data_IF_324083097079
#
_entry.id   IF_324083097079
#
_cell.length_a   1.000
_cell.length_b   1.000
_cell.length_c   1.000
_cell.angle_alpha   90.00
_cell.angle_beta   90.00
_cell.angle_gamma   90.00
#
_symmetry.space_group_name_H-M   'P 1'
#
loop_
_entity.id
_entity.type
_entity.pdbx_description
1 polymer ?
#
# COMPACT_ATOMS: atom_id res chain seq x y z
N UNK A 1 2.00 13.66 9.65
CA UNK A 1 1.55 13.17 8.57
C UNK A 1 1.32 14.23 7.25
N UNK A 2 2.29 13.33 6.32
CA UNK A 2 1.82 13.84 5.63
C UNK A 2 0.73 14.33 4.72
N UNK A 3 0.41 15.54 3.77
CA UNK A 3 -0.63 16.14 3.08
C UNK A 3 -1.62 15.25 2.34
N UNK A 4 -0.79 14.32 1.74
CA UNK A 4 -1.09 12.85 0.77
C UNK A 4 -2.06 11.95 1.51
N UNK A 5 -2.06 12.01 2.75
CA UNK A 5 -2.28 10.91 3.46
C UNK A 5 -3.88 11.48 3.73
N UNK A 6 -4.29 13.16 4.03
CA UNK A 6 -5.24 13.66 4.61
C UNK A 6 -6.78 13.26 4.75
N UNK A 7 -7.04 13.19 3.17
CA UNK A 7 -8.53 12.76 2.85
C UNK A 7 -8.69 10.92 3.10
N UNK A 8 -7.46 10.19 2.91
CA UNK A 8 -7.72 8.84 2.68
C UNK A 8 -7.81 8.41 4.33
N UNK A 9 -7.17 9.23 4.75
CA UNK A 9 -6.67 8.79 6.89
C UNK A 9 -8.24 9.23 7.39
N UNK A 10 -9.02 10.02 7.06
CA UNK A 10 -10.39 10.72 7.40
C UNK A 10 -11.28 9.90 6.72
N UNK A 11 -10.97 8.85 6.27
CA UNK A 11 -12.79 7.82 6.20
C UNK A 11 -11.98 6.89 6.65
N UNK A 12 -11.09 6.50 7.03
CA UNK A 12 -11.08 5.13 7.90
C UNK A 12 -11.73 4.59 9.44
N UNK A 13 -11.67 3.76 9.69
CA UNK A 13 -12.77 3.55 10.72
C UNK A 13 -11.57 4.13 12.44
N UNK A 14 -12.74 4.97 13.13
CA UNK A 14 -11.78 5.80 14.25
C UNK A 14 -10.81 4.64 15.20
N UNK A 15 -10.97 3.66 15.04
CA UNK A 15 -10.22 2.60 15.96
C UNK A 15 -9.09 2.56 14.77
N UNK A 16 -9.11 2.41 13.67
CA UNK A 16 -8.02 2.07 13.06
C UNK A 16 -6.97 3.36 12.88
N UNK A 17 -7.57 4.33 12.94
CA UNK A 17 -7.53 6.03 12.67
C UNK A 17 -6.26 6.39 13.87
N UNK A 18 -6.69 5.73 15.61
CA UNK A 18 -6.18 5.70 16.65
C UNK A 18 -4.86 4.84 16.48
N UNK A 19 -5.54 3.65 16.23
CA UNK A 19 -3.53 2.74 15.79
C UNK A 19 -2.95 3.06 15.25
N UNK A 20 -3.24 3.61 13.65
CA UNK A 20 -2.16 3.82 12.74
C UNK A 20 -1.70 4.99 12.97
N UNK A 21 -2.28 6.61 13.63
CA UNK A 21 -1.74 7.32 13.30
C UNK A 21 -0.16 7.47 13.79
N UNK A 22 0.20 6.65 15.53
CA UNK A 22 1.74 6.84 15.75
C UNK A 22 2.95 6.59 14.49
N UNK A 23 2.46 5.48 13.66
CA UNK A 23 2.77 5.38 12.64
C UNK A 23 3.10 6.24 11.41
N UNK A 24 1.95 6.52 10.46
CA UNK A 24 2.08 7.06 9.59
C UNK A 24 1.89 8.90 9.65
N UNK A 25 1.66 9.23 11.27
CA UNK A 25 2.16 10.47 10.96
C UNK A 25 3.97 11.18 11.18
N UNK A 26 4.75 9.87 11.28
CA UNK A 26 5.85 9.82 11.02
C UNK A 26 6.68 10.91 9.77
N UNK A 27 7.21 11.68 10.08
CA UNK A 27 7.97 12.82 8.71
C UNK A 27 8.35 11.25 7.52
N UNK A 28 9.11 10.24 8.38
CA UNK A 28 9.77 9.61 7.18
C UNK A 28 9.17 8.41 7.32
N UNK A 29 7.73 8.16 7.34
CA UNK A 29 7.17 7.13 7.04
C UNK A 29 7.56 6.01 5.73
N UNK A 30 7.84 5.25 5.74
CA UNK A 30 8.78 4.05 4.79
C UNK A 30 7.21 3.68 3.65
N UNK A 31 5.98 4.17 3.40
CA UNK A 31 5.14 3.21 3.12
C UNK A 31 5.17 1.69 3.48
N UNK A 32 5.12 1.14 4.75
CA UNK A 32 5.43 -0.01 5.15
C UNK A 32 5.44 -0.12 6.56
N UNK A 33 4.55 -0.94 6.74
CA UNK A 33 4.19 -1.30 8.35
C UNK A 33 5.03 -3.06 8.39
N UNK A 34 5.93 -2.98 9.64
CA UNK A 34 6.30 -4.24 10.19
C UNK A 34 5.77 -5.08 10.88
N UNK A 35 6.29 -6.38 10.69
CA UNK A 35 5.54 -7.47 11.63
C UNK A 35 4.83 -7.04 13.02
N UNK A 36 5.94 -5.96 13.97
CA UNK A 36 5.37 -6.13 15.12
C UNK A 36 4.45 -5.06 14.88
N UNK A 37 4.33 -3.66 14.01
CA UNK A 37 3.71 -2.79 13.57
C UNK A 37 1.63 -3.50 13.76
N UNK A 38 2.25 -4.09 12.67
CA UNK A 38 0.54 -5.18 11.75
C UNK A 38 0.42 -5.60 13.04
N UNK A 39 1.10 -6.65 13.65
CA UNK A 39 0.76 -6.82 15.00
C UNK A 39 -0.28 -6.17 16.28
N UNK A 40 0.09 -5.19 16.45
CA UNK A 40 -0.36 -4.57 17.43
C UNK A 40 -1.37 -3.72 16.76
N UNK A 41 -1.19 -3.08 15.75
CA UNK A 41 -3.07 -2.46 14.50
C UNK A 41 -4.05 -3.56 15.01
N UNK A 42 -3.82 -5.13 14.48
CA UNK A 42 -4.66 -5.83 14.62
C UNK A 42 -5.38 -6.09 15.67
N UNK A 43 -4.59 -6.27 16.92
CA UNK A 43 -5.05 -6.06 18.05
C UNK A 43 -5.65 -5.15 18.89
N UNK A 44 -5.11 -3.85 18.58
CA UNK A 44 -6.62 -3.07 18.63
C UNK A 44 -7.39 -2.64 17.37
N UNK A 45 -7.60 -2.77 16.41
CA UNK A 45 -8.45 -2.39 16.13
C UNK A 45 -9.48 -3.50 16.06
N UNK A 46 -9.02 -4.94 16.12
CA UNK A 46 -10.08 -6.44 15.26
C UNK A 46 -10.08 -6.65 14.37
N UNK A 47 -9.50 -6.26 13.62
CA UNK A 47 -9.64 -6.51 12.18
C UNK A 47 -8.41 -7.96 11.44
N UNK A 48 -8.45 -8.97 11.17
CA UNK A 48 -7.72 -9.76 10.68
C UNK A 48 -6.85 -9.07 9.38
N UNK A 49 -5.79 -10.14 8.97
CA UNK A 49 -4.76 -9.43 8.16
C UNK A 49 -5.06 -9.30 6.54
N UNK A 50 -6.61 -10.12 6.14
CA UNK A 50 -7.25 -9.57 5.01
C UNK A 50 -7.84 -8.19 4.61
N UNK A 51 -9.04 -7.98 6.02
CA UNK A 51 -9.41 -6.90 6.43
C UNK A 51 -8.68 -5.62 6.59
N UNK A 52 -7.32 -5.89 7.44
CA UNK A 52 -6.15 -4.77 7.59
C UNK A 52 -5.97 -4.28 6.07
N UNK A 53 -5.11 -5.30 5.37
CA UNK A 53 -4.88 -5.02 4.06
C UNK A 53 -5.99 -3.84 2.92
N UNK A 54 -6.98 -4.39 3.16
CA UNK A 54 -8.11 -3.87 2.54
C UNK A 54 -8.73 -2.62 3.02
N UNK A 55 -8.60 -2.52 4.17
CA UNK A 55 -8.34 -0.86 4.88
C UNK A 55 -7.69 0.14 4.56
N UNK A 56 -6.47 -0.77 4.34
CA UNK A 56 -5.58 0.27 4.24
C UNK A 56 -5.27 1.03 2.42
N UNK A 57 -5.52 0.12 1.88
CA UNK A 57 -5.53 0.38 0.46
C UNK A 57 -5.70 1.66 0.33
N UNK A 58 -6.56 2.69 0.96
CA UNK A 58 -6.70 4.09 0.23
C UNK A 58 -5.82 4.83 0.73
N UNK A 59 -5.03 4.48 1.53
CA UNK A 59 -3.78 5.28 2.06
C UNK A 59 -2.23 4.53 1.09
N UNK A 60 -2.34 3.24 0.71
CA UNK A 60 -1.54 3.03 -0.70
C UNK A 60 -1.98 3.69 -1.65
N UNK A 61 -3.07 4.24 -1.86
CA UNK A 61 -3.39 4.87 -3.13
C UNK A 61 -3.04 6.23 -2.98
N UNK A 62 -3.10 6.64 -1.76
CA UNK A 62 -2.58 7.98 -2.02
C UNK A 62 -0.57 8.30 -2.07
N UNK A 63 -0.38 7.38 -2.29
CA UNK A 63 1.47 7.25 -3.21
C UNK A 63 1.30 7.35 -4.95
N UNK A 64 -0.30 7.41 -5.20
CA UNK A 64 -0.17 7.14 -6.86
C UNK A 64 0.32 8.12 -7.47
N UNK A 65 1.31 8.23 -8.50
CA UNK A 65 1.45 9.45 -9.39
C UNK A 65 0.98 8.77 -10.96
N UNK A 66 -0.62 9.61 -11.13
CA UNK A 66 -1.23 9.43 -12.38
C UNK A 66 -1.63 10.41 -12.99
N UNK A 67 -1.03 11.05 -13.26
CA UNK A 67 -1.02 12.59 -14.24
C UNK A 67 -1.80 12.49 -15.85
N UNK A 68 -2.09 10.86 -16.38
CA UNK A 68 -2.75 10.51 -18.21
C UNK A 68 -4.05 9.99 -17.35
N UNK A 69 -4.22 9.31 -16.26
CA UNK A 69 -5.05 8.15 -16.14
C UNK A 69 -6.20 9.09 -15.30
N UNK A 70 -5.27 9.90 -14.50
CA UNK A 70 -6.27 9.94 -12.94
C UNK A 70 -6.63 9.27 -12.47
N UNK A 71 -6.03 7.53 -12.30
CA UNK A 71 -7.15 6.55 -11.50
C UNK A 71 -5.98 6.38 -10.72
N UNK A 72 -5.99 6.50 -9.27
CA UNK A 72 -5.17 6.15 -8.45
C UNK A 72 -5.23 4.97 -8.06
N UNK A 73 -4.84 3.69 -8.05
CA UNK A 73 -4.62 2.30 -7.55
C UNK A 73 -3.40 2.18 -6.47
N UNK A 74 -4.04 1.60 -5.43
CA UNK A 74 -3.32 0.97 -4.31
C UNK A 74 -3.17 -0.58 -4.43
N UNK A 75 -1.94 -0.99 -4.00
CA UNK A 75 -1.94 -2.16 -3.46
C UNK A 75 -0.75 -2.61 -2.22
N UNK A 76 -1.53 -3.78 -1.41
CA UNK A 76 -0.29 -4.04 -0.14
C UNK A 76 0.20 -5.64 -0.78
N UNK A 77 1.77 -5.71 -0.16
CA UNK A 77 1.86 -6.74 -0.79
C UNK A 77 2.16 -7.13 0.99
N UNK A 78 2.12 -8.12 1.21
CA UNK A 78 2.36 -9.47 2.43
C UNK A 78 3.83 -9.88 2.62
N UNK A 79 4.45 -9.54 3.22
CA UNK A 79 5.83 -10.50 3.03
C UNK A 79 5.59 -11.60 4.13
N UNK A 80 6.32 -12.91 3.86
CA UNK A 80 5.89 -14.03 4.68
C UNK A 80 6.77 -13.72 6.12
N UNK A 81 7.68 -12.54 6.06
CA UNK A 81 8.25 -11.89 7.37
C UNK A 81 6.52 -11.62 8.35
N UNK A 82 5.59 -11.17 7.54
CA UNK A 82 4.53 -10.43 8.19
C UNK A 82 4.67 -8.84 8.14
N UNK A 83 5.24 -8.64 7.44
CA UNK A 83 5.23 -6.56 7.07
C UNK A 83 4.70 -6.87 6.00
N UNK A 84 3.82 -5.67 5.83
CA UNK A 84 3.30 -5.24 4.67
C UNK A 84 3.87 -3.53 4.11
N UNK A 85 3.73 -3.52 2.83
CA UNK A 85 4.46 -3.33 1.97
C UNK A 85 3.51 -2.51 1.14
N UNK A 86 3.55 -1.00 0.98
CA UNK A 86 2.63 -0.17 -0.08
C UNK A 86 3.29 -0.43 -1.26
N UNK A 87 2.18 -0.04 -2.45
CA UNK A 87 2.57 0.27 -3.48
C UNK A 87 1.74 1.33 -4.11
N UNK A 88 1.67 1.98 -5.60
CA UNK A 88 0.34 2.77 -5.94
C UNK A 88 1.33 2.60 -7.69
N UNK A 89 0.06 3.11 -8.27
CA UNK A 89 0.70 3.34 -9.62
C UNK A 89 1.23 4.64 -9.98
N UNK A 90 1.90 4.22 -11.08
CA UNK A 90 3.20 5.60 -11.69
C UNK A 90 2.96 5.53 -12.93
N UNK A 91 2.85 6.82 -13.67
CA UNK A 91 2.66 7.25 -14.95
C UNK A 91 3.40 8.50 -15.03
N UNK A 92 4.39 8.67 -16.43
CA UNK A 92 5.14 9.62 -16.93
C UNK A 92 4.90 10.00 -17.75
N UNK A 93 4.16 11.94 -18.21
CA UNK A 93 4.16 12.29 -18.75
C UNK A 93 5.33 12.54 -20.25
N UNK A 94 4.77 12.52 -21.22
CA UNK A 94 5.68 12.96 -22.69
C UNK A 94 6.71 11.25 -22.78
N UNK A 95 6.42 9.95 -22.41
CA UNK A 95 7.16 9.10 -22.41
C UNK A 95 6.64 7.82 -22.70
N UNK A 96 6.90 6.87 -23.78
CA UNK A 96 6.38 5.77 -23.64
C UNK A 96 5.57 4.96 -22.85
N UNK A 97 4.21 4.11 -22.79
CA UNK A 97 3.52 3.58 -21.94
C UNK A 97 4.27 2.09 -20.92
N UNK A 98 5.23 1.99 -22.10
CA UNK A 98 6.03 0.71 -21.20
C UNK A 98 6.79 1.49 -19.82
N UNK A 99 7.14 2.69 -20.11
CA UNK A 99 7.24 3.34 -18.70
C UNK A 99 6.55 3.06 -16.91
N UNK A 100 5.30 3.16 -17.48
CA UNK A 100 4.18 3.10 -16.24
C UNK A 100 4.52 1.59 -15.52
N UNK A 101 4.05 1.68 -14.03
CA UNK A 101 4.47 0.90 -12.71
C UNK A 101 3.33 1.13 -12.48
N UNK A 102 2.60 -0.32 -12.41
CA UNK A 102 1.23 -0.91 -11.91
C UNK A 102 1.67 -0.37 -10.10
N UNK A 103 0.32 -0.55 -9.18
CA UNK A 103 0.39 -0.49 -7.90
C UNK A 103 0.87 -2.23 -7.49
N UNK A 104 0.47 -3.33 -8.07
CA UNK A 104 1.01 -4.49 -7.95
C UNK A 104 2.69 -4.63 -8.18
N UNK A 105 2.96 -3.89 -9.13
CA UNK A 105 4.76 -4.18 -9.33
C UNK A 105 5.46 -3.16 -8.49
N UNK A 106 4.48 -2.27 -8.29
CA UNK A 106 5.54 -0.94 -6.89
C UNK A 106 5.68 -1.82 -5.87
N UNK A 107 4.26 -2.52 -5.51
CA UNK A 107 3.92 -3.06 -3.91
C UNK A 107 5.23 -4.54 -3.80
N UNK A 108 5.38 -5.21 -4.94
CA UNK A 108 6.36 -6.44 -4.82
C UNK A 108 7.81 -5.96 -5.11
N UNK A 109 7.99 -4.95 -5.80
CA UNK A 109 9.73 -4.33 -5.45
C UNK A 109 9.83 -4.23 -4.15
N UNK A 110 8.86 -3.13 -4.01
CA UNK A 110 9.12 -2.60 -2.56
C UNK A 110 9.35 -3.67 -1.43
N UNK A 111 8.82 -4.56 -1.57
CA UNK A 111 9.30 -5.78 -0.69
C UNK A 111 10.47 -6.22 -1.17
N UNK A 112 10.70 -6.75 -2.21
CA UNK A 112 12.01 -7.55 -2.95
C UNK A 112 13.53 -6.42 -2.42
N UNK A 113 13.05 -5.11 -2.62
CA UNK A 113 14.44 -3.64 -2.02
C UNK A 113 14.48 -3.62 -0.84
N UNK A 114 13.32 -4.60 -0.23
CA UNK A 114 13.30 -4.46 1.30
C UNK A 114 13.78 -5.60 2.06
N UNK A 115 14.50 -6.55 1.08
CA UNK A 115 14.93 -7.92 1.34
C UNK A 115 14.16 -8.97 2.00
N UNK A 116 12.72 -8.93 1.59
CA UNK A 116 11.46 -9.67 1.66
C UNK A 116 11.55 -11.11 0.62
N UNK A 117 11.56 -12.10 1.22
CA UNK A 117 11.93 -13.40 1.28
C UNK A 117 11.17 -14.41 -0.45
N UNK A 118 9.63 -13.78 0.10
CA UNK A 118 8.52 -14.32 -0.40
C UNK A 118 7.55 -13.32 -0.12
N UNK A 119 6.24 -13.61 -0.82
CA UNK A 119 5.28 -12.86 -0.31
C UNK A 119 4.25 -13.96 -0.42
N UNK A 120 3.20 -13.82 0.87
CA UNK A 120 2.04 -14.76 1.18
C UNK A 120 0.80 -14.25 0.65
N UNK A 121 0.82 -13.01 0.15
CA UNK A 121 -0.61 -12.33 -0.42
C UNK A 121 -0.04 -10.42 -1.01
N UNK A 122 -1.33 -10.43 -1.83
CA UNK A 122 -1.24 -8.99 -2.27
C UNK A 122 -2.71 -8.89 -2.35
N UNK A 123 -3.05 -7.58 -2.19
CA UNK A 123 -4.34 -6.92 -1.86
C UNK A 123 -4.54 -5.85 -2.49
N UNK A 124 -5.21 -5.73 -3.71
CA UNK A 124 -5.63 -4.77 -4.54
C UNK A 124 -6.80 -4.38 -4.67
N UNK A 125 -7.32 -2.33 -4.49
CA UNK A 125 -8.37 -2.16 -4.61
C UNK A 125 -9.09 -1.98 -6.40
N UNK A 126 -8.59 -2.93 -6.86
CA UNK A 126 -8.99 -2.94 -8.19
C UNK A 126 -8.58 -4.52 -8.85
N UNK A 127 -9.16 -5.15 -9.56
CA UNK A 127 -8.98 -6.57 -9.91
C UNK A 127 -7.43 -6.68 -11.56
N UNK A 128 -6.74 -7.45 -11.19
CA UNK A 128 -5.12 -7.02 -11.58
C UNK A 128 -5.40 -7.22 -13.05
N UNK A 129 -4.44 -6.07 -14.42
CA UNK A 129 -4.29 -7.02 -15.32
C UNK A 129 -3.72 -7.62 -15.87
N UNK A 130 -3.61 -8.37 -17.03
CA UNK A 130 -3.21 -9.57 -17.55
C UNK A 130 -1.42 -9.03 -17.31
N UNK A 131 -0.76 -8.33 -17.76
CA UNK A 131 0.47 -7.44 -17.08
C UNK A 131 0.77 -8.16 -15.89
N UNK A 132 -0.40 -7.40 -14.83
CA UNK A 132 0.73 -8.08 -13.29
C UNK A 132 -0.01 -9.00 -12.67
N UNK A 133 -0.60 -9.68 -13.49
CA UNK A 133 -0.66 -11.43 -13.64
C UNK A 133 0.59 -12.04 -14.01
N UNK A 134 1.26 -11.61 -14.95
CA UNK A 134 2.53 -11.69 -15.78
C UNK A 134 4.06 -11.89 -14.93
N UNK A 135 3.70 -10.38 -14.70
CA UNK A 135 5.19 -10.35 -13.34
C UNK A 135 5.03 -10.67 -11.97
#
# INVERSE_FOLDING_TARGET
>A
MHLRFHSAFGKLPATLQSTLRPYIAAPDFPAMLTAEQTAAIRQYSGLDDDALACALLPLAAAYSLAPISHFNVGAIAQGQSGNLYFGANMEFSGVPMQQTVHAEQSAVIHAWLRGETALVAITVNYRPCGHCRQF
#
